data_IF_259346450776
#
_entry.id   IF_259346450776
#
_cell.length_a   1.000
_cell.length_b   1.000
_cell.length_c   1.000
_cell.angle_alpha   90.00
_cell.angle_beta   90.00
_cell.angle_gamma   90.00
#
_symmetry.space_group_name_H-M   'P 1'
#
loop_
_entity.id
_entity.type
_entity.pdbx_description
1 polymer ?
#
# COMPACT_ATOMS: atom_id res chain seq x y z
N UNK A 1 16.00 28.54 -15.68
CA UNK A 1 15.99 27.92 -14.12
C UNK A 1 14.42 27.95 -14.44
N UNK A 2 13.38 29.22 -13.54
CA UNK A 2 12.35 29.15 -13.17
C UNK A 2 11.21 28.56 -13.41
N UNK A 3 11.00 28.40 -14.94
CA UNK A 3 10.35 27.46 -16.11
C UNK A 3 9.90 25.94 -15.88
N UNK A 4 11.85 25.61 -15.85
CA UNK A 4 11.33 24.25 -15.49
C UNK A 4 11.21 23.75 -14.13
N UNK A 5 11.57 24.54 -13.69
CA UNK A 5 10.42 24.57 -11.60
C UNK A 5 9.40 24.64 -12.01
N UNK A 6 8.72 25.27 -12.65
CA UNK A 6 7.54 25.40 -12.30
C UNK A 6 6.83 24.56 -13.04
N UNK A 7 7.23 23.64 -14.01
CA UNK A 7 7.10 22.55 -14.92
C UNK A 7 7.05 21.23 -13.95
N UNK A 8 8.55 21.23 -13.41
CA UNK A 8 8.56 20.11 -12.50
C UNK A 8 7.16 19.88 -11.26
N UNK A 9 7.10 21.22 -10.59
CA UNK A 9 6.15 21.23 -9.88
C UNK A 9 4.62 20.81 -10.20
N UNK A 10 3.95 21.34 -11.67
CA UNK A 10 2.63 20.95 -11.93
C UNK A 10 2.67 19.50 -12.10
N UNK A 11 3.58 18.76 -12.54
CA UNK A 11 4.09 17.68 -13.00
C UNK A 11 3.59 16.73 -11.41
N UNK A 12 4.47 17.31 -10.13
CA UNK A 12 4.25 16.61 -9.09
C UNK A 12 2.98 16.47 -8.19
N UNK A 13 2.82 17.75 -8.19
CA UNK A 13 1.06 17.92 -8.27
C UNK A 13 -0.19 17.17 -9.04
N UNK A 14 0.05 17.10 -10.21
CA UNK A 14 -0.95 16.29 -11.29
C UNK A 14 -0.71 14.84 -10.22
N UNK A 15 0.46 14.51 -10.34
CA UNK A 15 0.61 12.89 -9.63
C UNK A 15 0.18 13.17 -8.23
N UNK A 16 0.41 13.90 -7.23
CA UNK A 16 -0.39 13.52 -5.85
C UNK A 16 -1.85 13.81 -5.72
N UNK A 17 -2.29 14.93 -6.92
CA UNK A 17 -4.18 14.42 -7.03
C UNK A 17 -4.15 13.07 -7.66
N UNK A 18 -3.74 12.60 -8.08
CA UNK A 18 -3.89 11.50 -8.93
C UNK A 18 -4.17 10.61 -8.10
N UNK A 19 -3.04 9.84 -7.18
CA UNK A 19 -2.60 9.19 -6.35
C UNK A 19 -3.77 9.15 -4.89
N UNK A 20 -4.27 10.37 -4.70
CA UNK A 20 -5.47 10.96 -3.90
C UNK A 20 -6.91 10.34 -4.25
N UNK A 21 -6.75 10.32 -5.82
CA UNK A 21 -7.90 10.26 -6.74
C UNK A 21 -8.25 8.22 -6.65
N UNK A 22 -6.86 8.07 -6.91
CA UNK A 22 -6.95 6.36 -7.41
C UNK A 22 -6.75 5.76 -5.73
N UNK A 23 -6.39 6.02 -4.55
CA UNK A 23 -6.18 5.78 -3.46
C UNK A 23 -7.34 4.84 -2.88
N UNK A 24 -8.85 5.44 -2.99
CA UNK A 24 -9.85 5.03 -2.42
C UNK A 24 -10.00 3.29 -2.97
N UNK A 25 -9.99 3.28 -4.34
CA UNK A 25 -9.89 2.00 -5.55
C UNK A 25 -9.16 0.83 -5.46
N UNK A 26 -7.90 1.65 -5.33
CA UNK A 26 -6.80 0.63 -4.43
C UNK A 26 -6.72 0.15 -3.04
N UNK A 27 -7.03 0.85 -2.26
CA UNK A 27 -7.17 0.70 -1.08
C UNK A 27 -8.71 -0.76 -1.25
N UNK A 28 -9.88 -0.30 -1.60
CA UNK A 28 -10.64 -1.71 -1.53
C UNK A 28 -10.60 -2.42 -2.30
N UNK A 29 -9.75 -2.44 -3.48
CA UNK A 29 -9.09 -3.64 -3.65
C UNK A 29 -8.01 -4.64 -3.46
N UNK A 30 -7.16 -4.11 -2.61
CA UNK A 30 -6.43 -4.44 -1.58
C UNK A 30 -7.52 -4.95 -0.70
N UNK A 31 -8.16 -4.65 0.04
CA UNK A 31 -8.82 -5.37 0.99
C UNK A 31 -9.97 -6.45 0.35
N UNK A 32 -9.91 -6.44 -0.59
CA UNK A 32 -11.09 -7.61 -1.23
C UNK A 32 -10.43 -8.82 -1.81
N UNK A 33 -9.07 -8.28 -2.00
CA UNK A 33 -7.97 -9.29 -2.21
C UNK A 33 -7.25 -10.09 -0.97
N UNK A 34 -7.40 -9.49 0.07
CA UNK A 34 -7.04 -10.28 1.38
C UNK A 34 -8.19 -10.69 1.98
N UNK A 35 -9.72 -10.36 1.59
CA UNK A 35 -10.85 -11.56 1.73
C UNK A 35 -11.00 -12.49 0.98
N UNK A 36 -10.51 -12.45 -0.17
CA UNK A 36 -10.53 -13.38 -1.01
C UNK A 36 -9.17 -14.19 -0.70
N UNK A 37 -7.91 -14.13 -0.62
CA UNK A 37 -6.90 -14.58 -0.25
C UNK A 37 -7.37 -15.55 1.34
N UNK A 38 -7.83 -15.12 1.76
CA UNK A 38 -8.33 -15.68 3.45
C UNK A 38 -9.25 -17.23 3.05
N UNK A 39 -9.98 -16.71 2.34
CA UNK A 39 -11.16 -17.48 2.15
C UNK A 39 -10.68 -19.04 1.08
N UNK A 40 -9.94 -18.26 0.20
CA UNK A 40 -9.01 -19.57 -0.83
C UNK A 40 -8.12 -20.51 0.46
N UNK A 41 -7.40 -19.81 0.98
CA UNK A 41 -6.23 -20.30 2.00
C UNK A 41 -7.32 -21.18 3.18
N UNK A 42 -8.70 -20.75 3.38
CA UNK A 42 -9.38 -21.51 4.23
C UNK A 42 -10.00 -23.20 3.52
N UNK A 43 -10.60 -22.81 1.81
CA UNK A 43 -10.70 -23.76 1.31
C UNK A 43 -9.60 -25.52 1.27
N UNK A 44 -8.76 -24.29 0.77
CA UNK A 44 -7.15 -25.30 0.27
C UNK A 44 -6.64 -26.14 2.21
N UNK A 45 -7.12 -25.38 3.30
CA UNK A 45 -6.67 -26.03 4.19
C UNK A 45 -7.80 -27.03 4.79
N UNK A 46 -8.80 -26.90 3.95
CA UNK A 46 -10.14 -27.49 4.71
C UNK A 46 -10.14 -28.71 3.64
N UNK A 47 -9.18 -28.53 2.21
CA UNK A 47 -9.00 -29.62 1.48
C UNK A 47 -7.75 -30.57 2.47
N UNK A 48 -6.89 -30.15 2.59
CA UNK A 48 -5.82 -30.83 3.03
C UNK A 48 -6.16 -31.51 4.20
N UNK A 49 -6.84 -31.77 5.04
CA UNK A 49 -7.99 -32.03 6.08
C UNK A 49 -8.16 -33.51 5.94
N UNK A 50 -8.75 -33.57 4.71
CA UNK A 50 -10.06 -34.60 3.91
C UNK A 50 -9.00 -35.60 3.14
N UNK A 51 -7.56 -35.08 2.98
CA UNK A 51 -6.75 -36.07 2.04
C UNK A 51 -6.16 -37.37 2.75
N UNK A 52 -6.10 -38.38 2.58
CA UNK A 52 -5.75 -39.36 3.15
C UNK A 52 -4.00 -39.66 2.67
N UNK A 53 -3.05 -40.36 3.39
CA UNK A 53 -2.09 -40.13 3.54
C UNK A 53 -1.42 -40.38 2.17
N UNK A 54 -1.64 -41.10 1.70
CA UNK A 54 -1.43 -41.90 0.37
C UNK A 54 -1.36 -40.92 -0.50
N UNK A 55 -2.30 -39.50 -0.58
CA UNK A 55 -2.29 -38.76 -2.11
C UNK A 55 -1.46 -37.66 -1.87
N UNK A 56 -0.12 -38.04 -1.67
CA UNK A 56 1.48 -37.60 -1.87
C UNK A 56 1.54 -36.12 -2.51
N UNK A 57 1.03 -36.07 -3.73
CA UNK A 57 1.14 -35.09 -5.18
C UNK A 57 -0.05 -34.10 -4.59
N UNK A 58 -0.98 -34.60 -4.69
CA UNK A 58 -2.13 -33.83 -4.06
C UNK A 58 -2.32 -32.89 -2.85
N UNK A 59 -1.59 -33.16 -1.49
CA UNK A 59 -0.72 -32.23 -0.70
C UNK A 59 0.21 -31.29 -0.90
N UNK A 60 1.25 -32.14 -1.98
CA UNK A 60 2.78 -31.32 -2.34
C UNK A 60 1.85 -30.12 -3.16
N UNK A 61 0.61 -30.59 -4.09
CA UNK A 61 -0.13 -28.99 -5.07
C UNK A 61 -0.53 -28.15 -4.00
N UNK A 62 -1.20 -28.74 -3.09
CA UNK A 62 -1.93 -27.47 -1.83
C UNK A 62 -0.96 -27.13 -1.32
N UNK A 63 -0.09 -27.08 -0.98
CA UNK A 63 1.17 -26.74 0.04
C UNK A 63 1.59 -25.62 -0.94
N UNK A 64 1.90 -25.97 -2.35
CA UNK A 64 2.69 -25.24 -3.11
C UNK A 64 1.20 -24.14 -3.77
N UNK A 65 0.03 -24.27 -3.58
CA UNK A 65 -1.10 -23.47 -3.34
C UNK A 65 -0.31 -22.26 -2.62
N UNK A 66 -0.85 -22.39 -1.55
CA UNK A 66 -0.96 -21.71 -0.11
C UNK A 66 0.37 -20.96 -0.36
N UNK A 67 1.75 -21.47 -0.21
CA UNK A 67 3.05 -20.55 -0.76
C UNK A 67 3.06 -19.69 -1.88
N UNK A 68 2.33 -19.96 -3.32
CA UNK A 68 2.18 -19.42 -4.04
C UNK A 68 1.01 -17.88 -3.71
N UNK A 69 0.02 -18.05 -2.79
CA UNK A 69 -0.99 -17.26 -2.64
C UNK A 69 -0.16 -16.20 -1.49
N UNK A 70 0.64 -17.03 -0.66
CA UNK A 70 1.23 -15.74 0.66
C UNK A 70 2.19 -15.00 -0.22
N UNK A 71 2.93 -15.64 -1.53
CA UNK A 71 3.76 -14.84 -1.94
C UNK A 71 3.15 -13.84 -2.74
N UNK A 72 2.21 -14.08 -3.09
CA UNK A 72 1.30 -12.51 -3.81
C UNK A 72 1.42 -11.26 -3.22
N UNK A 73 0.28 -11.91 -1.57
CA UNK A 73 0.65 -10.86 -0.87
C UNK A 73 1.47 -10.14 -0.67
N UNK A 74 2.92 -10.95 -0.17
CA UNK A 74 4.12 -10.06 0.13
C UNK A 74 4.60 -9.47 -0.61
N UNK A 75 4.47 -9.89 -2.28
CA UNK A 75 4.64 -9.00 -3.05
C UNK A 75 4.09 -7.70 -3.50
N UNK A 76 2.52 -7.72 -3.50
CA UNK A 76 1.83 -6.61 -3.48
C UNK A 76 1.84 -5.45 -2.66
N UNK A 77 2.02 -6.13 -1.45
CA UNK A 77 2.13 -5.10 0.00
C UNK A 77 3.34 -4.70 0.01
N UNK A 78 4.32 -5.58 -0.66
CA UNK A 78 5.78 -4.76 -0.78
C UNK A 78 6.14 -3.19 -1.65
N UNK A 79 5.53 -3.69 -2.96
CA UNK A 79 5.27 -2.75 -4.18
C UNK A 79 4.57 -1.67 -3.61
N UNK A 80 3.25 -1.76 -2.60
CA UNK A 80 2.39 -0.80 -2.26
C UNK A 80 3.69 0.33 -1.32
N UNK A 81 4.17 -0.59 -0.68
CA UNK A 81 5.04 -0.21 0.51
C UNK A 81 6.22 0.92 -0.29
N UNK A 82 6.57 0.30 -0.81
CA UNK A 82 7.82 0.87 -1.76
C UNK A 82 7.64 2.45 -2.45
N UNK A 83 5.94 1.78 -2.84
CA UNK A 83 5.60 3.47 -3.67
C UNK A 83 5.22 4.09 -2.69
N UNK A 84 4.67 4.25 -1.67
CA UNK A 84 4.33 4.92 -0.18
C UNK A 84 5.60 5.71 0.22
N UNK A 85 6.67 4.89 0.25
CA UNK A 85 7.80 5.23 0.32
C UNK A 85 8.83 6.85 -0.60
N UNK A 86 8.10 6.24 -1.72
CA UNK A 86 8.86 6.96 -3.13
C UNK A 86 7.69 8.31 -2.88
N UNK A 87 6.45 8.01 -2.77
CA UNK A 87 5.57 9.15 -3.09
C UNK A 87 6.30 10.17 -1.61
N UNK A 88 6.29 10.18 -0.41
CA UNK A 88 6.30 10.97 0.64
C UNK A 88 8.19 11.28 0.02
N UNK A 89 8.98 10.60 -0.15
CA UNK A 89 10.62 11.25 -0.82
C UNK A 89 10.37 12.58 -1.63
N UNK A 90 9.51 12.71 -2.20
CA UNK A 90 8.96 13.59 -3.13
C UNK A 90 8.08 14.50 -2.52
N UNK A 91 7.33 14.38 -1.52
CA UNK A 91 6.62 15.34 -0.57
C UNK A 91 8.03 16.21 0.25
N UNK A 92 9.27 15.59 0.81
CA UNK A 92 10.06 16.36 1.73
C UNK A 92 11.00 16.89 0.85
N UNK A 93 10.44 16.47 -0.57
CA UNK A 93 11.85 17.70 -1.56
C UNK A 93 10.82 18.74 -2.04
N UNK A 94 9.49 18.47 -2.26
CA UNK A 94 8.87 19.43 -2.98
C UNK A 94 8.72 20.36 -1.53
N UNK A 95 8.46 19.80 -0.32
CA UNK A 95 8.59 20.86 0.96
C UNK A 95 10.04 21.79 1.11
N UNK A 96 10.96 21.36 0.75
CA UNK A 96 12.66 21.79 0.87
C UNK A 96 12.86 23.16 -0.28
N UNK A 97 12.44 22.02 -1.52
CA UNK A 97 12.08 23.36 -2.54
C UNK A 97 11.39 24.44 -2.16
N UNK A 98 10.20 24.08 -1.70
CA UNK A 98 9.08 25.34 -1.42
C UNK A 98 9.64 26.29 -0.38
N UNK A 99 10.29 25.67 0.71
CA UNK A 99 11.13 26.23 1.86
C UNK A 99 12.67 27.70 1.31
N UNK A 100 12.54 26.62 -0.02
CA UNK A 100 13.72 27.17 -0.69
C UNK A 100 13.27 28.62 -1.76
N UNK A 101 12.15 27.90 -1.96
CA UNK A 101 11.62 29.62 -2.56
C UNK A 101 11.19 30.24 -2.59
N UNK A 102 10.61 30.58 -1.10
CA UNK A 102 10.36 31.43 -0.21
C UNK A 102 11.50 32.30 0.31
N UNK A 103 12.95 32.13 0.03
CA UNK A 103 13.39 33.19 0.46
C UNK A 103 14.03 33.46 -1.13
N UNK A 104 13.61 33.68 -1.94
CA UNK A 104 13.65 34.42 -3.17
C UNK A 104 13.37 35.81 -3.54
N UNK A 105 13.77 36.52 -4.19
CA UNK A 105 13.48 38.06 -4.00
C UNK A 105 12.32 38.50 -4.45
N UNK A 106 11.61 37.21 -5.77
CA UNK A 106 11.04 36.88 -6.77
C UNK A 106 9.28 37.03 -6.27
N UNK A 107 8.97 37.89 -5.80
CA UNK A 107 7.22 38.27 -5.18
C UNK A 107 5.99 37.19 -6.33
N UNK A 108 6.70 37.34 -7.48
CA UNK A 108 5.29 36.45 -8.59
C UNK A 108 5.51 35.22 -8.32
N UNK A 109 7.22 34.59 -8.17
CA UNK A 109 7.24 33.38 -8.19
C UNK A 109 7.26 33.07 -6.30
N UNK A 110 7.10 33.55 -5.52
CA UNK A 110 6.63 32.96 -3.97
C UNK A 110 5.27 33.31 -4.26
N UNK A 111 4.39 33.96 -4.42
CA UNK A 111 2.90 33.59 -4.86
C UNK A 111 2.04 32.49 -5.66
N UNK A 112 2.71 31.49 -6.69
CA UNK A 112 2.89 30.80 -7.38
C UNK A 112 3.43 29.68 -6.57
N UNK A 113 4.55 29.74 -5.44
CA UNK A 113 4.47 28.50 -4.68
C UNK A 113 3.84 28.44 -3.37
N UNK A 114 3.01 29.76 -3.02
CA UNK A 114 2.02 29.35 -1.94
C UNK A 114 0.68 28.77 -2.04
N UNK A 115 0.51 29.13 -3.18
CA UNK A 115 -0.53 28.18 -3.55
C UNK A 115 -0.10 26.50 -3.85
N UNK A 116 0.72 26.49 -3.93
CA UNK A 116 0.83 24.98 -4.42
C UNK A 116 1.53 24.67 -3.21
N UNK A 117 2.02 25.42 -1.44
CA UNK A 117 2.72 25.05 -0.19
C UNK A 117 1.42 24.67 0.47
N UNK A 118 0.10 24.60 0.35
CA UNK A 118 -0.94 24.54 1.33
C UNK A 118 -1.21 22.91 1.07
N UNK A 119 -1.25 22.66 -0.13
CA UNK A 119 -1.20 21.59 -0.54
C UNK A 119 -0.40 20.54 0.48
N UNK A 120 1.05 21.08 -0.16
CA UNK A 120 1.99 20.17 0.29
C UNK A 120 2.71 20.02 1.76
N UNK A 121 1.98 20.91 2.61
CA UNK A 121 2.13 21.07 4.34
C UNK A 121 1.26 20.32 5.16
N UNK A 122 0.27 19.80 4.32
CA UNK A 122 -1.02 19.47 4.95
C UNK A 122 0.03 18.09 5.68
N UNK A 123 -1.06 18.19 6.89
CA UNK A 123 -0.12 16.73 8.02
C UNK A 123 -0.47 15.83 7.83
N UNK A 124 -1.31 15.34 6.43
CA UNK A 124 -1.95 13.68 6.10
C UNK A 124 -0.44 13.27 5.21
N UNK A 125 -0.34 12.25 5.33
CA UNK A 125 0.96 11.30 4.49
C UNK A 125 0.43 11.42 3.44
N UNK A 126 1.54 11.21 2.34
CA UNK A 126 0.97 11.04 1.06
C UNK A 126 1.08 9.17 1.02
N UNK A 127 0.47 8.91 0.00
CA UNK A 127 0.10 7.52 -0.12
C UNK A 127 -1.20 6.73 -0.10
N UNK A 128 -1.28 5.70 -0.38
CA UNK A 128 -2.11 4.94 -0.38
C UNK A 128 -2.67 4.14 1.05
N UNK A 129 -3.79 4.69 1.33
CA UNK A 129 -4.01 4.39 2.97
C UNK A 129 -5.36 3.14 2.92
N UNK A 130 -5.26 2.30 4.05
CA UNK A 130 -5.78 1.22 3.90
C UNK A 130 -6.76 1.84 5.81
N UNK A 131 -8.49 2.40 4.74
CA UNK A 131 -9.44 3.16 5.32
C UNK A 131 -8.62 4.99 5.63
N UNK A 132 -9.31 5.45 6.79
CA UNK A 132 -9.15 6.97 7.13
C UNK A 132 -7.75 7.07 7.29
N UNK A 133 -7.19 6.54 7.81
CA UNK A 133 -6.00 6.75 9.15
C UNK A 133 -4.53 5.79 8.43
N UNK A 134 -4.41 4.85 8.03
CA UNK A 134 -3.33 3.71 8.08
C UNK A 134 -2.92 3.62 7.18
N UNK A 135 -1.50 4.44 6.55
CA UNK A 135 -0.87 4.50 5.54
C UNK A 135 -0.27 2.88 5.43
N UNK A 136 -0.41 2.19 4.30
CA UNK A 136 0.26 1.31 3.66
C UNK A 136 1.59 0.92 4.00
N UNK A 137 2.10 1.00 5.26
CA UNK A 137 3.71 0.59 6.04
C UNK A 137 4.19 -0.58 6.06
N UNK A 138 5.58 -1.03 6.08
CA UNK A 138 6.15 -2.18 6.42
C UNK A 138 5.39 -2.96 8.03
N UNK A 139 5.43 -1.84 8.95
CA UNK A 139 4.79 -2.31 10.10
C UNK A 139 2.85 -2.60 9.93
N UNK A 140 2.42 -1.83 9.43
CA UNK A 140 1.15 -2.26 9.07
C UNK A 140 0.89 -3.73 8.37
N UNK A 141 1.85 -3.91 7.48
CA UNK A 141 1.61 -5.05 6.89
C UNK A 141 1.80 -6.49 7.42
N UNK A 142 2.90 -6.05 8.48
CA UNK A 142 3.51 -7.24 9.57
C UNK A 142 2.13 -7.34 10.31
N UNK A 143 1.74 -6.55 11.16
CA UNK A 143 0.60 -6.70 12.06
C UNK A 143 -0.36 -7.53 10.77
N UNK A 144 -0.87 -7.15 9.67
CA UNK A 144 -1.87 -7.47 8.98
C UNK A 144 -1.37 -9.12 8.58
N UNK A 145 -0.24 -9.91 8.46
CA UNK A 145 0.17 -10.69 8.28
C UNK A 145 0.39 -11.76 9.99
N UNK A 146 0.57 -11.48 10.68
CA UNK A 146 0.56 -11.97 11.97
C UNK A 146 -0.98 -12.21 12.25
N UNK A 147 -1.78 -10.92 11.85
CA UNK A 147 -3.50 -11.23 11.97
C UNK A 147 -3.91 -12.23 11.21
N UNK A 148 -3.41 -12.33 10.06
CA UNK A 148 -3.86 -13.11 9.23
C UNK A 148 -3.71 -15.06 9.74
N UNK A 149 -2.18 -15.43 9.52
CA UNK A 149 -1.69 -15.94 10.34
C UNK A 149 -2.27 -16.80 11.33
N UNK A 150 -2.35 -15.88 12.55
CA UNK A 150 -3.70 -16.09 13.54
C UNK A 150 -4.90 -16.26 13.26
N UNK A 151 -5.57 -15.71 12.72
CA UNK A 151 -7.35 -15.94 12.09
C UNK A 151 -7.12 -17.29 11.42
N UNK A 152 -5.93 -17.35 10.56
CA UNK A 152 -6.13 -18.89 9.96
C UNK A 152 -5.84 -20.17 10.69
N UNK A 153 -5.38 -19.88 11.49
CA UNK A 153 -4.94 -20.89 12.59
C UNK A 153 -6.24 -21.01 13.66
N UNK A 154 -6.97 -19.96 14.00
CA UNK A 154 -7.92 -20.04 15.00
C UNK A 154 -9.17 -20.86 14.07
N UNK A 155 -9.60 -20.17 12.63
CA UNK A 155 -10.56 -20.57 11.73
C UNK A 155 -10.72 -22.23 12.07
N UNK A 156 -9.00 -22.85 11.45
CA UNK A 156 -8.86 -24.18 11.35
C UNK A 156 -9.21 -25.50 12.69
N UNK A 157 -9.21 -24.65 14.13
CA UNK A 157 -9.47 -24.99 15.34
C UNK A 157 -10.63 -24.86 15.49
N UNK A 158 -11.68 -23.90 14.74
CA UNK A 158 -13.20 -23.88 15.11
C UNK A 158 -13.71 -24.83 14.20
N UNK A 159 -13.39 -25.22 13.01
CA UNK A 159 -13.79 -26.24 12.21
C UNK A 159 -13.38 -27.39 12.13
N UNK A 160 -13.19 -28.06 13.76
CA UNK A 160 -12.97 -29.35 14.01
C UNK A 160 -13.84 -29.37 14.38
N UNK A 161 -15.21 -29.68 14.24
CA UNK A 161 -16.16 -30.55 14.13
C UNK A 161 -16.35 -31.54 13.25
#
# INVERSE_FOLDING_TARGET
MKMKLKRLYKIYIRLIVFVEQVQPYVAQMTVWGIFVNIIGSQIVINCLKRIENDEYFLLILLFYALIVELSIIIFLTYVMSKFNLYLNSIRLNLQRTTCLAMKTDDIYFKFHMTNYYERIVSRKQWGLRIGPITVLTRLVFLKLMIFYVRFTVLSSKLFKN
#
